data_IF_559838273471
#
_entry.id   IF_559838273471
#
_cell.length_a   1.000
_cell.length_b   1.000
_cell.length_c   1.000
_cell.angle_alpha   90.00
_cell.angle_beta   90.00
_cell.angle_gamma   90.00
#
_symmetry.space_group_name_H-M   'P 1'
#
loop_
_entity.id
_entity.type
_entity.pdbx_description
1 polymer ?
#
# COMPACT_ATOMS: atom_id res chain seq x y z
N UNK A 1 0.98 3.29 -10.14
CA UNK A 1 0.27 2.29 -10.17
C UNK A 1 -0.15 2.73 -11.77
N UNK A 2 -1.15 1.93 -12.11
CA UNK A 2 -2.13 1.72 -13.55
C UNK A 2 -3.24 1.49 -13.58
N UNK A 3 -3.83 1.78 -14.33
CA UNK A 3 -5.27 1.31 -14.45
C UNK A 3 -5.84 0.98 -15.65
N UNK A 4 -7.25 0.27 -15.95
CA UNK A 4 -7.40 -0.49 -17.31
C UNK A 4 -8.21 0.91 -17.99
N UNK A 5 -7.82 0.89 -18.93
CA UNK A 5 -8.73 1.67 -20.34
C UNK A 5 -10.29 1.14 -20.42
N UNK A 6 -11.12 2.12 -20.81
CA UNK A 6 -12.53 1.89 -20.31
C UNK A 6 -12.96 0.49 -21.56
N UNK A 7 -12.15 0.21 -22.71
CA UNK A 7 -12.26 -0.99 -23.59
C UNK A 7 -11.86 -2.23 -22.88
N UNK A 8 -11.35 -2.62 -21.85
CA UNK A 8 -10.68 -3.31 -21.40
C UNK A 8 -11.04 -3.88 -19.83
N UNK A 9 -11.63 -2.78 -19.38
CA UNK A 9 -12.82 -2.86 -17.87
C UNK A 9 -13.24 -4.16 -17.82
N UNK A 10 -14.41 -4.46 -18.59
CA UNK A 10 -15.30 -6.09 -18.63
C UNK A 10 -14.10 -7.20 -18.72
N UNK A 11 -12.95 -7.29 -18.79
CA UNK A 11 -12.43 -8.42 -18.41
C UNK A 11 -11.86 -8.25 -16.64
N UNK A 12 -12.78 -7.78 -16.27
CA UNK A 12 -12.69 -7.67 -14.72
C UNK A 12 -13.88 -7.61 -14.15
N UNK A 13 -14.45 -8.68 -13.28
CA UNK A 13 -15.90 -8.34 -12.83
C UNK A 13 -15.87 -8.44 -11.37
N UNK A 14 -14.63 -8.07 -10.88
CA UNK A 14 -15.07 -8.20 -9.29
C UNK A 14 -12.99 -7.49 -9.17
N UNK A 15 -13.11 -7.83 -7.89
CA UNK A 15 -11.84 -8.08 -6.78
C UNK A 15 -10.68 -9.12 -7.36
N UNK A 16 -9.98 -9.33 -7.97
CA UNK A 16 -8.61 -9.89 -8.50
C UNK A 16 -7.28 -9.69 -7.10
N UNK A 17 -7.38 -10.80 -6.51
CA UNK A 17 -5.60 -10.95 -5.82
C UNK A 17 -5.22 -11.77 -5.88
N UNK A 18 -3.96 -12.29 -6.07
CA UNK A 18 -3.21 -13.27 -6.04
C UNK A 18 -2.82 -13.87 -4.20
N UNK A 19 -2.88 -15.36 -4.33
CA UNK A 19 -2.94 -15.97 -2.95
C UNK A 19 -1.86 -15.38 -1.83
N UNK A 20 -2.47 -14.79 -0.89
CA UNK A 20 -1.03 -13.92 0.11
C UNK A 20 0.09 -14.80 0.27
N UNK A 21 1.37 -14.73 0.26
CA UNK A 21 2.04 -15.22 0.89
C UNK A 21 2.61 -14.52 2.01
N UNK A 22 2.50 -15.84 2.95
CA UNK A 22 2.55 -15.04 4.68
C UNK A 22 4.37 -14.77 5.70
N UNK A 23 5.42 -15.04 4.45
CA UNK A 23 6.00 -14.26 4.58
C UNK A 23 6.45 -12.73 4.17
N UNK A 24 5.52 -12.67 3.15
CA UNK A 24 5.65 -11.22 2.19
C UNK A 24 4.14 -10.50 2.91
N UNK A 25 4.61 -9.30 3.35
CA UNK A 25 3.60 -8.32 4.12
C UNK A 25 2.90 -7.68 3.46
N UNK A 26 3.09 -8.11 1.53
CA UNK A 26 2.28 -7.40 0.83
C UNK A 26 1.45 -8.48 0.03
N UNK A 27 0.37 -8.23 -0.84
CA UNK A 27 0.15 -8.58 -1.96
C UNK A 27 0.60 -9.16 -3.11
N UNK A 28 1.69 -8.16 -3.68
CA UNK A 28 1.78 -8.13 -5.03
C UNK A 28 0.93 -7.42 -6.18
N UNK A 29 1.04 -7.93 -7.71
CA UNK A 29 0.05 -7.38 -8.20
C UNK A 29 -1.38 -7.70 -8.26
N UNK A 30 -2.50 -6.79 -8.11
CA UNK A 30 -3.79 -7.31 -8.12
C UNK A 30 -4.63 -6.51 -8.80
N UNK A 31 -6.19 -6.40 -9.55
CA UNK A 31 -6.99 -5.48 -9.87
C UNK A 31 -8.02 -5.50 -9.44
N UNK A 32 -8.29 -4.29 -8.98
CA UNK A 32 -9.40 -3.45 -7.95
C UNK A 32 -10.54 -2.57 -8.68
N UNK A 33 -11.61 -3.44 -9.38
CA UNK A 33 -12.59 -3.38 -9.77
C UNK A 33 -13.20 -2.19 -8.80
N UNK A 34 -14.01 -0.84 -8.90
CA UNK A 34 -14.39 0.34 -8.14
C UNK A 34 -15.74 0.74 -8.38
N UNK A 35 -16.10 1.38 -7.33
CA UNK A 35 -17.31 1.74 -7.43
C UNK A 35 -18.23 2.47 -8.40
N UNK A 36 -17.15 2.96 -9.06
CA UNK A 36 -17.15 3.81 -10.13
C UNK A 36 -17.00 3.12 -11.37
N UNK A 37 -16.77 2.04 -11.34
CA UNK A 37 -16.57 1.21 -12.66
C UNK A 37 -15.24 1.17 -13.20
N UNK A 38 -14.39 1.92 -12.63
CA UNK A 38 -12.67 1.87 -13.24
C UNK A 38 -12.15 0.46 -12.62
N UNK A 39 -11.16 0.37 -13.11
CA UNK A 39 -10.33 -0.88 -12.49
C UNK A 39 -8.96 -0.54 -12.46
N UNK A 40 -8.18 -0.63 -11.33
CA UNK A 40 -7.45 0.23 -10.47
C UNK A 40 -6.01 -1.43 -10.83
N UNK A 41 -5.36 -1.19 -11.51
CA UNK A 41 -3.73 -1.95 -11.57
C UNK A 41 -2.91 -1.82 -10.25
N UNK A 42 -3.07 -2.28 -9.53
CA UNK A 42 -1.63 -1.34 -8.34
C UNK A 42 -0.28 -2.80 -8.63
N UNK A 43 0.70 -2.00 -8.83
CA UNK A 43 2.34 -3.32 -7.96
C UNK A 43 1.86 -3.15 -6.58
N UNK A 44 2.76 -3.66 -5.98
CA UNK A 44 2.46 -3.86 -5.04
C UNK A 44 3.17 -2.35 -4.22
N UNK A 45 3.21 -2.26 -2.50
CA UNK A 45 3.56 -1.18 -2.12
C UNK A 45 5.35 -1.02 -2.14
N UNK A 46 5.79 0.10 -1.82
CA UNK A 46 7.23 0.36 -2.23
C UNK A 46 7.64 1.31 -1.17
N UNK A 47 9.05 1.80 -0.72
CA UNK A 47 8.98 2.62 0.16
C UNK A 47 9.08 4.29 -0.61
N UNK A 48 8.16 4.79 -0.17
CA UNK A 48 8.71 6.43 -0.40
C UNK A 48 9.53 7.02 -0.09
N UNK A 49 9.90 8.26 -0.79
CA UNK A 49 11.02 8.69 -0.64
C UNK A 49 10.51 10.21 -0.04
N UNK A 50 9.76 10.36 0.32
CA UNK A 50 8.86 11.60 0.63
C UNK A 50 7.20 11.02 1.29
N UNK A 51 7.09 11.66 2.92
CA UNK A 51 6.05 11.68 3.28
C UNK A 51 4.91 12.05 2.61
N UNK A 52 5.28 13.07 1.48
CA UNK A 52 3.82 13.23 0.44
C UNK A 52 4.75 12.99 -0.68
N UNK A 53 5.44 11.69 -0.96
CA UNK A 53 5.86 11.71 -2.42
C UNK A 53 5.18 10.76 -3.41
N UNK A 54 4.01 11.74 -4.24
CA UNK A 54 3.53 10.91 -4.97
C UNK A 54 3.74 10.05 -6.45
N UNK A 55 4.85 10.44 -6.94
CA UNK A 55 5.76 10.32 -7.34
C UNK A 55 7.21 10.01 -7.74
N UNK A 56 7.63 9.06 -8.33
CA UNK A 56 9.28 8.61 -8.43
C UNK A 56 10.54 9.48 -8.09
N UNK A 57 9.88 10.85 -8.72
CA UNK A 57 11.03 11.73 -8.33
C UNK A 57 10.89 12.86 -7.39
N UNK A 58 9.77 12.72 -6.77
CA UNK A 58 9.48 13.54 -5.23
C UNK A 58 10.66 12.25 -4.26
N UNK A 59 11.06 13.13 -3.89
CA UNK A 59 12.33 13.00 -3.13
C UNK A 59 12.80 14.54 -2.03
N UNK A 60 12.39 13.61 -1.03
CA UNK A 60 13.16 14.38 0.55
C UNK A 60 14.37 13.84 0.92
N UNK A 61 15.36 14.19 1.01
CA UNK A 61 16.70 13.84 1.68
C UNK A 61 16.57 13.65 3.14
N UNK A 62 16.32 14.50 3.86
CA UNK A 62 16.09 14.40 5.28
C UNK A 62 15.27 13.32 5.47
N UNK A 63 14.18 13.35 5.06
CA UNK A 63 12.94 12.24 5.50
C UNK A 63 13.20 10.70 5.22
N UNK A 64 13.99 10.85 3.52
CA UNK A 64 14.59 9.68 3.13
C UNK A 64 16.10 9.06 4.29
N UNK A 65 16.79 9.91 4.84
CA UNK A 65 17.56 9.68 6.08
C UNK A 65 17.41 9.26 6.99
N UNK A 66 16.07 9.87 7.46
CA UNK A 66 15.66 9.59 8.83
C UNK A 66 14.72 8.17 9.05
N UNK A 67 14.47 7.83 7.34
CA UNK A 67 13.96 6.42 7.14
C UNK A 67 14.74 5.38 7.30
N UNK A 68 16.08 5.98 6.59
CA UNK A 68 16.77 4.74 6.51
C UNK A 68 18.40 4.57 8.08
N UNK A 69 17.86 5.36 8.79
CA UNK A 69 18.41 5.75 10.18
C UNK A 69 17.71 4.63 11.27
N UNK A 70 16.43 4.99 10.90
CA UNK A 70 15.75 4.13 11.74
C UNK A 70 15.79 2.48 12.47
N UNK A 71 15.90 2.53 13.63
CA UNK A 71 16.19 0.96 14.12
C UNK A 71 15.00 0.25 13.41
N UNK A 72 13.68 0.38 13.78
CA UNK A 72 12.68 -0.04 13.03
C UNK A 72 12.83 -0.64 11.49
N UNK A 73 13.04 0.75 10.76
CA UNK A 73 13.52 0.56 9.51
C UNK A 73 13.87 -0.54 8.74
N UNK A 74 15.55 -0.64 9.71
CA UNK A 74 16.46 -1.58 9.50
C UNK A 74 16.13 -2.84 10.10
N UNK A 75 15.54 -3.21 10.79
CA UNK A 75 14.98 -4.47 11.24
C UNK A 75 14.06 -5.44 10.19
N UNK A 76 12.90 -3.97 9.68
CA UNK A 76 11.73 -4.67 8.18
C UNK A 76 12.77 -4.71 7.42
N UNK A 77 14.01 -4.28 6.95
CA UNK A 77 14.45 -4.36 5.59
C UNK A 77 15.46 -5.33 5.52
N UNK A 78 16.22 -5.36 6.71
CA UNK A 78 16.97 -7.05 6.81
C UNK A 78 15.87 -8.10 6.57
N UNK A 79 14.70 -8.05 7.03
CA UNK A 79 13.86 -9.26 6.76
C UNK A 79 13.47 -9.21 5.39
N UNK A 80 12.84 -8.16 4.87
CA UNK A 80 12.32 -8.03 3.33
C UNK A 80 12.76 -7.09 2.21
N UNK A 81 14.20 -7.15 2.12
CA UNK A 81 14.75 -6.31 1.45
C UNK A 81 14.70 -6.86 0.04
N UNK A 82 15.33 -7.88 0.03
CA UNK A 82 15.01 -8.38 -1.46
C UNK A 82 13.67 -8.52 -2.30
N UNK A 83 12.49 -8.85 -1.35
CA UNK A 83 10.80 -8.70 -1.98
C UNK A 83 10.66 -7.53 -2.25
N UNK A 84 11.35 -6.41 -1.35
CA UNK A 84 11.52 -4.91 -1.76
C UNK A 84 11.62 -4.50 -3.09
N UNK A 85 13.62 -4.98 -3.05
CA UNK A 85 13.55 -4.51 -4.45
C UNK A 85 13.32 -5.37 -5.43
N UNK A 86 12.80 -6.65 -5.46
CA UNK A 86 11.69 -7.14 -6.54
C UNK A 86 10.10 -6.72 -6.65
N UNK A 87 9.92 -5.69 -5.66
CA UNK A 87 8.85 -4.86 -6.12
C UNK A 87 9.05 -3.22 -6.31
N UNK A 88 9.97 -3.00 -6.38
CA UNK A 88 10.77 -1.59 -7.26
C UNK A 88 11.22 -1.89 -8.33
N UNK A 89 11.63 -2.89 -8.67
CA UNK A 89 11.83 -3.58 -10.07
C UNK A 89 10.51 -4.01 -10.65
N UNK A 90 9.24 -4.82 -10.19
CA UNK A 90 8.33 -4.63 -10.55
C UNK A 90 7.51 -3.35 -11.10
N UNK A 91 7.75 -2.26 -10.33
CA UNK A 91 6.69 -1.01 -10.29
C UNK A 91 7.94 -0.12 -11.39
N UNK A 92 8.92 -0.30 -11.76
CA UNK A 92 9.09 0.58 -12.72
C UNK A 92 9.58 -0.20 -14.03
N UNK A 93 8.87 -1.65 -14.20
CA UNK A 93 9.25 -1.73 -15.24
C UNK A 93 7.48 -2.37 -15.79
N UNK A 94 7.14 -1.94 -16.90
CA UNK A 94 5.79 -2.50 -17.28
C UNK A 94 5.40 -3.64 -17.91
N UNK A 95 6.75 -4.31 -18.06
CA UNK A 95 6.66 -5.60 -19.17
C UNK A 95 6.31 -6.64 -17.84
N UNK A 96 7.18 -6.48 -16.70
CA UNK A 96 7.28 -7.16 -15.37
C UNK A 96 5.72 -7.27 -15.10
N UNK A 97 5.03 -5.88 -14.56
CA UNK A 97 3.90 -5.56 -14.42
C UNK A 97 2.70 -6.49 -15.34
N UNK A 98 2.93 -6.26 -16.46
CA UNK A 98 2.12 -6.76 -17.31
C UNK A 98 2.08 -8.48 -17.07
N UNK A 99 3.14 -9.31 -17.28
CA UNK A 99 3.01 -10.42 -17.26
C UNK A 99 2.57 -10.94 -15.88
N UNK A 100 2.76 -10.00 -14.94
CA UNK A 100 1.81 -10.60 -13.92
C UNK A 100 0.53 -10.23 -13.38
N UNK A 101 0.34 -9.59 -14.15
CA UNK A 101 -1.34 -9.43 -14.14
C UNK A 101 -1.85 -10.25 -15.41
N UNK A 102 -1.22 -10.92 -16.23
CA UNK A 102 -1.61 -11.58 -17.29
C UNK A 102 -1.46 -13.30 -16.61
N UNK A 103 -1.56 -13.24 -15.10
CA UNK A 103 -1.12 -14.80 -14.82
C UNK A 103 -2.47 -14.73 -13.97
N UNK A 104 -3.09 -13.36 -13.90
CA UNK A 104 -4.79 -13.08 -13.13
C UNK A 104 -5.57 -13.31 -14.39
N UNK A 105 -5.36 -12.47 -15.31
CA UNK A 105 -5.89 -12.16 -16.31
C UNK A 105 -5.39 -11.95 -17.76
N UNK A 106 -5.38 -13.22 -18.64
CA UNK A 106 -4.26 -13.65 -19.52
C UNK A 106 -4.84 -12.51 -20.82
N UNK A 107 -5.68 -12.28 -20.86
CA UNK A 107 -6.27 -11.50 -21.98
C UNK A 107 -5.81 -10.15 -22.20
N UNK A 108 -5.18 -9.12 -20.91
CA UNK A 108 -4.67 -8.40 -21.25
C UNK A 108 -3.52 -8.22 -21.77
N UNK A 109 -3.51 -6.77 -22.25
CA UNK A 109 -2.22 -6.29 -23.49
C UNK A 109 -1.98 -4.92 -22.83
N UNK A 110 -0.81 -4.64 -23.12
CA UNK A 110 0.27 -3.30 -22.99
C UNK A 110 -0.71 -2.30 -22.96
N UNK A 111 -1.34 -2.48 -24.32
CA UNK A 111 -2.18 -0.87 -24.49
C UNK A 111 -3.46 -0.98 -23.64
N UNK A 112 -3.83 -1.91 -22.98
CA UNK A 112 -4.80 -1.79 -21.84
C UNK A 112 -4.26 -1.14 -20.64
N UNK A 113 -3.43 -0.92 -20.31
CA UNK A 113 -2.92 -0.18 -19.35
C UNK A 113 -2.99 1.33 -19.51
N UNK A 114 -3.51 2.52 -18.56
CA UNK A 114 -2.75 3.77 -18.78
C UNK A 114 -2.29 3.86 -16.86
N UNK A 115 -1.59 4.95 -17.28
CA UNK A 115 -1.06 5.60 -15.45
C UNK A 115 -2.81 5.69 -15.00
N UNK A 116 -2.35 5.91 -13.74
CA UNK A 116 -3.26 6.03 -12.22
C UNK A 116 -2.30 6.66 -11.28
N UNK A 117 -3.07 7.99 -10.72
CA UNK A 117 -2.84 8.28 -9.36
C UNK A 117 -1.90 7.33 -8.75
N UNK A 118 -0.17 7.33 -7.61
CA UNK A 118 -0.53 6.92 -6.61
C UNK A 118 -0.82 7.46 -5.06
N UNK A 119 -0.58 6.18 -4.45
CA UNK A 119 -1.41 6.57 -3.00
C UNK A 119 0.03 6.40 -2.28
N UNK A 120 0.15 7.24 -1.03
CA UNK A 120 1.44 7.07 0.15
C UNK A 120 0.43 6.78 1.11
N UNK A 121 0.89 5.59 2.05
CA UNK A 121 0.35 4.82 2.96
C UNK A 121 1.41 5.24 4.09
N UNK A 122 0.87 5.92 5.00
CA UNK A 122 1.68 5.52 6.44
C UNK A 122 1.43 4.54 6.96
N UNK A 123 2.66 4.10 7.48
CA UNK A 123 2.20 2.34 8.40
C UNK A 123 3.50 2.69 9.39
N UNK A 124 2.92 2.47 10.56
CA UNK A 124 3.89 2.21 11.71
C UNK A 124 4.62 0.64 11.67
N UNK A 125 6.22 0.80 12.32
CA UNK A 125 6.70 -0.09 11.93
C UNK A 125 7.07 -0.39 13.75
N UNK A 126 7.17 -1.28 14.34
CA UNK A 126 7.58 -1.27 15.58
C UNK A 126 9.20 -1.50 15.61
N UNK A 127 10.11 -1.31 16.90
CA UNK A 127 11.60 -1.18 16.98
C UNK A 127 11.91 -2.35 16.49
N UNK A 128 11.22 -3.73 16.48
CA UNK A 128 12.11 -4.96 16.39
C UNK A 128 11.80 -5.33 14.35
N UNK A 129 11.43 -3.96 13.88
CA UNK A 129 10.46 -4.55 12.57
C UNK A 129 9.45 -4.94 12.35
N UNK A 130 8.40 -5.28 13.05
CA UNK A 130 6.97 -5.56 12.74
C UNK A 130 6.49 -4.69 12.59
N UNK A 131 5.77 -4.65 11.10
CA UNK A 131 4.88 -4.12 10.72
C UNK A 131 3.59 -4.04 11.81
N UNK A 132 2.75 -3.07 12.16
CA UNK A 132 1.55 -3.14 13.35
C UNK A 132 0.54 -3.35 11.99
N UNK A 133 -0.73 -3.90 11.87
CA UNK A 133 -1.58 -4.93 11.14
C UNK A 133 -2.63 -3.77 11.77
N UNK A 134 -2.59 -3.81 12.54
CA UNK A 134 -4.24 -3.23 13.08
C UNK A 134 -4.21 -1.89 13.71
N UNK A 135 -5.26 -1.36 13.96
CA UNK A 135 -5.33 0.04 14.49
C UNK A 135 -4.56 0.60 15.42
N UNK A 136 -3.20 1.58 15.75
CA UNK A 136 -2.61 1.96 16.62
C UNK A 136 -3.31 3.39 17.49
N UNK A 137 -3.70 2.97 18.23
CA UNK A 137 -4.11 4.42 19.35
C UNK A 137 -3.62 4.36 20.64
N UNK A 138 -3.02 5.64 20.69
CA UNK A 138 -1.94 5.50 22.30
C UNK A 138 -2.80 7.39 22.70
N UNK A 139 -3.33 7.19 24.32
CA UNK A 139 -3.78 7.88 24.94
C UNK A 139 -2.13 8.85 25.71
N UNK A 140 -2.45 9.78 25.64
CA UNK A 140 -1.70 10.88 26.20
C UNK A 140 -2.68 11.81 27.28
N UNK A 141 -1.87 12.62 28.01
CA UNK A 141 -2.78 13.73 28.90
C UNK A 141 -3.56 14.87 27.70
N UNK A 142 -4.60 14.93 28.05
CA UNK A 142 -5.27 15.02 26.89
C UNK A 142 -5.69 14.71 26.08
N UNK A 143 -4.89 14.17 25.28
CA UNK A 143 -5.06 13.86 23.97
C UNK A 143 -5.44 12.11 23.53
N UNK A 144 -5.71 11.58 22.23
CA UNK A 144 -5.99 10.53 21.64
C UNK A 144 -5.18 10.19 20.15
N UNK A 145 -4.05 10.16 20.30
CA UNK A 145 -3.09 9.83 19.10
C UNK A 145 -3.53 8.57 18.37
N UNK A 146 -3.83 8.55 17.13
CA UNK A 146 -4.04 7.58 15.89
C UNK A 146 -2.50 7.40 15.32
N UNK A 147 -2.13 6.76 15.41
CA UNK A 147 -0.35 6.08 15.14
C UNK A 147 -0.85 5.22 14.44
N UNK A 148 -1.31 4.38 13.82
CA UNK A 148 -1.84 3.66 12.33
C UNK A 148 -3.20 3.31 12.52
N UNK A 149 -3.43 3.87 10.95
CA UNK A 149 -4.72 3.22 10.38
C UNK A 149 -4.44 2.39 9.06
N UNK A 150 -4.04 1.46 8.90
CA UNK A 150 -3.66 0.53 8.31
C UNK A 150 -4.89 0.12 7.22
N UNK A 151 -5.05 -0.30 5.71
CA UNK A 151 -6.20 -1.15 5.09
C UNK A 151 -6.64 -2.24 6.01
N UNK A 152 -7.94 -2.38 5.88
CA UNK A 152 -8.86 -1.39 5.52
C UNK A 152 -9.24 -0.13 6.49
N UNK A 153 -8.59 0.94 6.60
CA UNK A 153 -8.84 2.22 7.32
C UNK A 153 -10.25 2.60 6.52
N UNK A 154 -9.93 2.72 5.62
CA UNK A 154 -12.07 3.79 4.71
C UNK A 154 -12.90 2.54 4.68
N UNK A 155 -13.06 1.42 5.03
CA UNK A 155 -13.80 0.74 5.00
C UNK A 155 -14.27 0.49 6.55
N UNK A 156 -13.30 0.34 7.40
CA UNK A 156 -13.70 0.80 8.86
C UNK A 156 -13.81 1.84 9.53
N UNK A 157 -14.14 3.06 8.74
CA UNK A 157 -14.15 4.16 9.13
C UNK A 157 -14.82 4.57 10.64
N UNK A 158 -16.32 4.01 10.22
CA UNK A 158 -17.31 4.49 11.21
C UNK A 158 -16.73 3.70 12.65
N UNK A 159 -16.46 2.73 12.48
CA UNK A 159 -15.83 1.83 13.82
C UNK A 159 -14.91 2.39 14.44
N UNK A 160 -13.80 2.87 13.77
CA UNK A 160 -12.71 3.76 14.25
C UNK A 160 -13.02 5.12 14.81
N UNK A 161 -14.13 5.12 14.28
CA UNK A 161 -14.24 6.87 14.45
C UNK A 161 -15.42 6.41 15.93
N UNK A 162 -16.15 5.24 16.19
CA UNK A 162 -16.39 5.13 17.35
C UNK A 162 -15.75 4.81 18.39
N UNK A 163 -14.95 3.58 17.80
CA UNK A 163 -13.57 3.29 18.82
C UNK A 163 -13.01 4.77 19.73
N UNK A 164 -12.80 5.54 18.87
CA UNK A 164 -11.92 7.03 19.13
C UNK A 164 -12.63 7.95 19.83
N UNK A 165 -13.79 7.99 19.66
CA UNK A 165 -15.11 8.73 20.80
C UNK A 165 -15.37 7.84 22.13
N UNK A 166 -15.46 6.81 21.67
CA UNK A 166 -15.50 5.60 23.47
C UNK A 166 -14.27 6.23 24.43
N UNK A 167 -12.92 6.41 23.49
CA UNK A 167 -11.86 6.59 24.41
C UNK A 167 -11.93 7.75 24.87
N UNK A 168 -12.24 8.98 23.84
CA UNK A 168 -12.53 10.29 24.95
C UNK A 168 -13.40 10.42 25.70
N UNK A 169 -14.38 9.33 25.34
CA UNK A 169 -15.39 10.05 26.56
C UNK A 169 -15.30 9.15 28.21
N UNK A 170 -14.31 8.58 27.63
CA UNK A 170 -13.99 7.96 28.92
C UNK A 170 -13.40 8.81 30.25
N UNK A 171 -13.49 9.04 31.83
CA UNK A 171 -13.06 10.30 32.45
C UNK A 171 -11.51 9.64 32.61
#
# INVERSE_FOLDING_TARGET
YRELVPSARPLVHGLIYPVPDPRFPFLGVHLTRGVDGGVHAGPNAVLALAREGYRWIDVDIGETVDTLRSPAFRHLARRHLRDGIGEVVRSLSERRFLAELQRLVPELRAEDLQPAPAGVRAQAVLDDGTLVDDFLLVSGPGALHVLNAPSPAATASLEIGAEIAGRLTTP
#
